data_IF_615397398279
#
_entry.id   IF_615397398279
#
_cell.length_a   1.000
_cell.length_b   1.000
_cell.length_c   1.000
_cell.angle_alpha   90.00
_cell.angle_beta   90.00
_cell.angle_gamma   90.00
#
_symmetry.space_group_name_H-M   'P 1'
#
loop_
_entity.id
_entity.type
_entity.pdbx_description
1 polymer ?
#
# COMPACT_ATOMS: atom_id res chain seq x y z
N UNK A 1 -14.16 -11.53 -15.34
CA UNK A 1 -13.27 -10.24 -15.60
C UNK A 1 -12.03 -9.57 -15.08
N UNK A 2 -10.63 -9.61 -15.12
CA UNK A 2 -10.07 -9.44 -14.24
C UNK A 2 -9.67 -7.86 -14.21
N UNK A 3 -10.43 -6.79 -14.81
CA UNK A 3 -10.08 -5.66 -14.26
C UNK A 3 -10.80 -4.83 -12.89
N UNK A 4 -10.13 -4.03 -12.34
CA UNK A 4 -10.26 -3.78 -11.20
C UNK A 4 -10.06 -2.03 -11.33
N UNK A 5 -10.95 -1.08 -11.81
CA UNK A 5 -10.63 0.19 -11.76
C UNK A 5 -10.82 0.73 -10.55
N UNK A 6 -9.92 2.12 -10.28
CA UNK A 6 -10.26 2.66 -9.28
C UNK A 6 -8.89 2.57 -8.30
N UNK A 7 -9.31 3.00 -6.90
CA UNK A 7 -8.40 2.68 -5.88
C UNK A 7 -9.11 1.89 -4.96
N UNK A 8 -8.67 1.32 -4.22
CA UNK A 8 -8.47 0.15 -3.04
C UNK A 8 -8.04 0.52 -1.60
N UNK A 9 -8.64 0.03 -0.76
CA UNK A 9 -8.06 0.26 0.62
C UNK A 9 -7.83 -1.18 0.74
N UNK A 10 -6.09 -1.11 1.58
CA UNK A 10 -5.19 -2.00 1.93
C UNK A 10 -5.04 -2.10 3.33
N UNK A 11 -4.68 -3.14 3.49
CA UNK A 11 -4.10 -3.49 4.83
C UNK A 11 -2.48 -4.07 4.38
N UNK A 12 -1.30 -3.24 4.95
CA UNK A 12 0.03 -3.84 4.81
C UNK A 12 0.07 -5.19 5.80
N UNK A 13 0.40 -6.40 5.35
CA UNK A 13 0.23 -7.51 6.22
C UNK A 13 1.59 -8.07 6.13
N UNK A 14 2.75 -7.22 5.58
CA UNK A 14 4.65 -7.86 5.94
C UNK A 14 5.13 -6.71 4.69
N UNK A 15 6.35 -6.62 5.40
CA UNK A 15 7.48 -5.69 4.43
C UNK A 15 8.77 -6.34 4.00
N UNK A 16 8.55 -7.61 4.60
CA UNK A 16 9.39 -8.62 4.06
C UNK A 16 9.87 -9.57 3.33
N UNK A 17 9.99 -8.27 1.94
CA UNK A 17 9.57 -9.21 0.59
C UNK A 17 10.76 -10.17 0.58
N UNK A 18 10.67 -11.51 -0.07
CA UNK A 18 11.72 -12.70 0.19
C UNK A 18 12.71 -12.25 -1.07
N UNK A 19 11.46 -11.35 -1.90
CA UNK A 19 12.87 -11.16 -3.05
C UNK A 19 13.34 -10.04 -3.29
N UNK A 20 13.51 -9.68 -1.80
CA UNK A 20 13.94 -7.92 -1.81
C UNK A 20 14.25 -6.97 -2.96
N UNK A 21 12.74 -6.93 -3.15
CA UNK A 21 12.18 -5.87 -4.55
C UNK A 21 11.56 -4.47 -3.64
N UNK A 22 11.71 -4.36 -2.36
CA UNK A 22 11.14 -3.36 -1.99
C UNK A 22 9.62 -3.53 -2.01
N UNK A 23 8.67 -4.60 -2.11
CA UNK A 23 7.50 -4.79 -2.09
C UNK A 23 7.09 -5.27 -0.81
N UNK A 24 5.65 -4.59 -0.80
CA UNK A 24 4.85 -4.60 0.44
C UNK A 24 3.47 -6.09 0.43
N UNK A 25 3.38 -6.57 1.02
CA UNK A 25 2.39 -7.72 1.11
C UNK A 25 1.30 -6.94 1.63
N UNK A 26 -0.45 -7.05 0.81
CA UNK A 26 -0.78 -6.48 1.03
C UNK A 26 -2.18 -6.81 0.97
N UNK A 27 -3.33 -7.12 2.19
CA UNK A 27 -4.66 -7.41 2.02
C UNK A 27 -5.63 -6.35 1.17
N UNK A 28 -6.35 -6.75 0.36
CA UNK A 28 -7.34 -5.52 -0.51
C UNK A 28 -8.54 -6.03 0.38
N UNK A 29 -9.80 -5.80 1.82
CA UNK A 29 -11.12 -6.15 1.72
C UNK A 29 -11.57 -6.49 0.81
N UNK A 30 -12.35 -5.13 0.09
CA UNK A 30 -12.98 -5.02 -1.24
C UNK A 30 -12.84 -6.14 -2.20
N UNK A 31 -11.73 -6.83 -2.34
CA UNK A 31 -11.43 -7.88 -3.42
C UNK A 31 -11.72 -9.08 -2.87
N UNK A 32 -11.73 -9.85 -1.61
CA UNK A 32 -11.73 -10.98 -0.93
C UNK A 32 -10.57 -11.84 -1.23
N UNK A 33 -9.13 -11.94 -1.68
CA UNK A 33 -8.89 -12.17 -2.30
C UNK A 33 -7.30 -12.31 -1.36
N UNK A 34 -6.70 -13.29 -1.47
CA UNK A 34 -5.45 -13.64 -0.73
C UNK A 34 -4.49 -12.23 -0.93
N UNK A 35 -3.64 -12.24 0.06
CA UNK A 35 -2.87 -11.21 0.10
C UNK A 35 -1.95 -11.41 -1.04
N UNK A 36 -1.38 -10.21 -1.15
CA UNK A 36 -0.55 -10.08 -2.74
C UNK A 36 0.46 -9.00 -2.33
N UNK A 37 1.67 -9.38 -3.24
CA UNK A 37 2.60 -8.50 -3.07
C UNK A 37 2.55 -7.32 -4.13
N UNK A 38 2.92 -6.20 -3.88
CA UNK A 38 2.16 -4.93 -4.55
C UNK A 38 3.70 -4.38 -4.60
N UNK A 39 4.09 -3.58 -5.49
CA UNK A 39 4.74 -2.68 -5.83
C UNK A 39 4.95 -1.50 -5.47
N UNK A 40 5.78 -0.84 -4.60
CA UNK A 40 5.83 0.57 -4.31
C UNK A 40 5.75 1.56 -4.78
N UNK A 41 4.93 2.67 -5.14
CA UNK A 41 5.09 3.53 -6.01
C UNK A 41 6.08 4.49 -5.70
N UNK A 42 7.11 4.94 -6.55
CA UNK A 42 8.17 6.24 -5.87
C UNK A 42 7.73 6.90 -6.56
N UNK A 43 7.44 8.08 -5.82
CA UNK A 43 6.95 9.48 -6.36
C UNK A 43 8.10 10.75 -6.12
N UNK A 44 9.57 10.54 -5.27
CA UNK A 44 10.54 10.92 -5.39
C UNK A 44 11.41 10.77 -5.33
N UNK A 45 13.13 10.60 -5.63
CA UNK A 45 14.37 10.14 -5.36
C UNK A 45 14.70 10.33 -4.10
N UNK A 46 14.06 11.34 -3.44
CA UNK A 46 14.51 11.71 -2.21
C UNK A 46 13.60 11.41 -1.20
N UNK A 47 12.07 11.11 -1.32
CA UNK A 47 11.33 10.82 -0.63
C UNK A 47 11.10 9.13 -0.26
N UNK A 48 11.23 8.74 0.76
CA UNK A 48 11.00 7.14 0.27
C UNK A 48 10.13 6.76 2.02
N UNK A 49 8.89 6.18 0.73
CA UNK A 49 7.60 5.49 1.92
C UNK A 49 7.88 4.25 1.80
N UNK A 50 7.56 4.47 3.18
CA UNK A 50 7.78 2.85 4.02
C UNK A 50 6.92 2.68 4.77
N UNK A 51 5.92 1.69 4.46
CA UNK A 51 4.42 1.75 5.51
C UNK A 51 5.09 0.27 6.44
N UNK A 52 4.51 0.22 7.63
CA UNK A 52 4.78 -0.86 8.27
C UNK A 52 3.88 -1.74 8.71
N UNK A 53 4.02 -3.48 8.70
CA UNK A 53 2.82 -4.03 8.77
C UNK A 53 1.26 -3.60 9.77
N UNK A 54 0.29 -3.30 9.39
CA UNK A 54 -0.84 -3.09 9.63
C UNK A 54 -1.56 -1.59 9.32
N UNK A 55 -0.61 -1.08 8.61
CA UNK A 55 -1.09 0.22 8.11
C UNK A 55 -2.01 0.17 7.00
N UNK A 56 -2.59 1.45 7.05
CA UNK A 56 -3.50 1.23 6.05
C UNK A 56 -3.22 1.65 4.63
N UNK A 57 -2.85 1.34 3.76
CA UNK A 57 -2.72 1.99 2.46
C UNK A 57 -3.33 1.98 1.46
N UNK A 58 -3.35 2.95 0.33
CA UNK A 58 -4.04 2.46 -1.16
C UNK A 58 -3.47 2.43 -2.13
N UNK A 59 -3.91 0.88 -2.89
CA UNK A 59 -3.38 -0.04 -4.26
C UNK A 59 -4.52 0.44 -5.30
N UNK A 60 -3.74 0.51 -6.41
CA UNK A 60 -4.26 0.56 -7.94
C UNK A 60 -3.76 -0.90 -8.19
N UNK A 61 -4.41 -0.73 -9.59
CA UNK A 61 -3.98 -1.95 -9.87
C UNK A 61 -3.46 -1.50 -11.80
N UNK A 62 -2.41 -1.73 -11.59
CA UNK A 62 -1.49 -1.33 -13.05
C UNK A 62 -2.20 -1.30 -14.14
N UNK A 63 -2.77 -0.93 -15.09
CA UNK A 63 -3.73 -1.46 -16.18
C UNK A 63 -5.01 -1.86 -15.86
N UNK A 64 -5.00 -1.66 -14.47
CA UNK A 64 -6.82 -2.41 -14.21
C UNK A 64 -6.32 -4.12 -14.01
N UNK A 65 -4.95 -4.56 -14.30
CA UNK A 65 -4.54 -5.59 -13.95
C UNK A 65 -4.53 -5.97 -12.38
N UNK A 66 -5.14 -7.28 -11.74
CA UNK A 66 -5.40 -7.90 -10.24
C UNK A 66 -4.47 -8.17 -9.70
N UNK A 67 -3.49 -8.95 -11.04
CA UNK A 67 -1.81 -9.07 -10.89
C UNK A 67 -0.89 -8.18 -10.37
N UNK A 68 -1.05 -6.85 -10.97
CA UNK A 68 -0.05 -5.91 -10.83
C UNK A 68 -0.90 -4.78 -9.73
N UNK A 69 -0.82 -5.30 -8.51
CA UNK A 69 -1.13 -4.55 -7.60
C UNK A 69 -0.05 -3.16 -7.21
N UNK A 70 0.09 -2.12 -7.41
CA UNK A 70 0.72 -0.97 -6.68
C UNK A 70 0.27 0.02 -5.68
N UNK A 71 1.33 -0.22 -4.77
CA UNK A 71 0.60 0.38 -3.49
C UNK A 71 1.21 1.79 -3.43
N UNK A 72 0.15 3.15 -3.62
CA UNK A 72 0.45 4.51 -4.03
C UNK A 72 1.08 5.48 -2.18
N UNK A 73 0.44 5.08 -0.83
CA UNK A 73 0.95 5.53 -0.31
C UNK A 73 -0.24 5.01 0.72
N UNK A 74 0.22 5.97 1.98
CA UNK A 74 -0.28 5.67 3.68
C UNK A 74 -1.87 6.26 3.06
N UNK A 75 -2.90 6.05 3.08
CA UNK A 75 -4.32 6.12 3.80
C UNK A 75 -4.43 6.55 5.22
N UNK A 76 -4.39 7.92 5.52
CA UNK A 76 -4.32 9.01 6.34
C UNK A 76 -5.98 8.92 6.97
N UNK A 77 -6.33 8.49 8.06
CA UNK A 77 -8.09 8.92 8.48
C UNK A 77 -7.91 9.56 10.12
N UNK A 78 -8.64 9.76 10.38
CA UNK A 78 -9.24 10.46 11.82
C UNK A 78 -8.31 9.46 13.00
N UNK A 79 -8.26 7.97 12.59
CA UNK A 79 -7.78 7.62 13.94
C UNK A 79 -6.10 7.54 13.73
N UNK A 80 -5.54 7.62 12.61
CA UNK A 80 -4.14 7.62 12.07
C UNK A 80 -3.51 8.82 12.91
N UNK A 81 -2.49 8.72 13.85
CA UNK A 81 -1.84 9.64 14.47
C UNK A 81 -0.68 9.98 13.19
N UNK A 82 -0.16 11.86 13.34
CA UNK A 82 1.30 12.04 12.46
C UNK A 82 2.37 11.32 13.12
N UNK A 83 3.06 11.33 12.64
CA UNK A 83 4.67 10.83 12.87
C UNK A 83 5.03 11.62 13.78
N UNK A 84 4.81 13.05 14.21
CA UNK A 84 5.66 13.64 15.37
C UNK A 84 4.65 14.01 16.08
N UNK A 85 4.41 14.55 15.82
CA UNK A 85 4.07 15.22 16.50
C UNK A 85 4.00 16.33 16.86
N UNK A 86 4.19 16.32 16.39
CA UNK A 86 4.22 16.75 16.69
C UNK A 86 4.05 17.32 16.95
N UNK A 87 4.15 17.82 16.65
CA UNK A 87 4.07 18.82 17.36
C UNK A 87 3.47 19.36 16.90
N UNK A 88 3.94 19.24 16.55
CA UNK A 88 3.70 20.44 16.19
C UNK A 88 3.57 20.79 16.31
N UNK A 89 3.74 20.57 16.71
CA UNK A 89 3.33 21.60 16.40
C UNK A 89 3.12 22.07 16.49
#
# INVERSE_FOLDING_TARGET
MNESPGLHRAIVRSTADPDRRGRVLVAIPSLSTDAQWATLCVTSTQAVFLPDAGDEVVVAFLDGDLRAPVCLGSLRNGQSRPPTDSHRG
#
